data_IF_536429288085
#
_entry.id   IF_536429288085
#
_cell.length_a   1.000
_cell.length_b   1.000
_cell.length_c   1.000
_cell.angle_alpha   90.00
_cell.angle_beta   90.00
_cell.angle_gamma   90.00
#
_symmetry.space_group_name_H-M   'P 1'
#
loop_
_entity.id
_entity.type
_entity.pdbx_description
1 polymer ?
#
# COMPACT_ATOMS: atom_id res chain seq x y z
N UNK A 1 -52.66 -13.59 52.55
CA UNK A 1 -53.51 -13.74 51.47
C UNK A 1 -52.93 -13.57 50.32
N UNK A 2 -52.36 -14.75 49.79
CA UNK A 2 -52.13 -15.61 48.48
C UNK A 2 -52.83 -14.49 47.49
N UNK A 3 -52.30 -14.35 45.74
CA UNK A 3 -52.05 -15.09 45.17
C UNK A 3 -50.56 -14.71 44.08
N UNK A 4 -50.38 -15.86 43.49
CA UNK A 4 -50.46 -16.45 42.75
C UNK A 4 -50.52 -16.42 41.33
N UNK A 5 -49.73 -15.82 40.33
CA UNK A 5 -49.34 -16.32 39.02
C UNK A 5 -48.23 -16.26 38.31
N UNK A 6 -47.47 -17.54 38.12
CA UNK A 6 -47.44 -18.23 36.94
C UNK A 6 -47.35 -17.59 35.26
N UNK A 7 -46.30 -17.84 35.18
CA UNK A 7 -46.03 -18.67 33.76
C UNK A 7 -45.49 -17.79 32.71
N UNK A 8 -44.81 -18.18 31.73
CA UNK A 8 -44.38 -17.34 30.86
C UNK A 8 -42.74 -17.60 30.09
N UNK A 9 -42.89 -19.32 30.03
CA UNK A 9 -41.39 -19.29 29.52
C UNK A 9 -41.69 -19.64 28.07
N UNK A 10 -40.98 -18.30 27.30
CA UNK A 10 -41.02 -18.31 26.14
C UNK A 10 -39.21 -19.04 25.77
N UNK A 11 -39.88 -20.40 25.15
CA UNK A 11 -38.58 -21.35 24.69
C UNK A 11 -38.98 -20.95 23.40
N UNK A 12 -37.46 -19.71 23.60
CA UNK A 12 -36.62 -19.10 22.15
C UNK A 12 -35.61 -20.50 21.94
N UNK A 13 -36.39 -21.72 20.92
CA UNK A 13 -35.97 -22.77 20.14
C UNK A 13 -35.30 -21.63 18.70
N UNK A 14 -34.46 -20.79 19.03
CA UNK A 14 -33.79 -20.43 17.44
C UNK A 14 -33.09 -21.12 17.27
N UNK A 15 -33.18 -22.03 15.93
CA UNK A 15 -32.91 -22.39 15.23
C UNK A 15 -31.16 -22.24 14.88
N UNK A 16 -30.67 -22.61 15.18
CA UNK A 16 -28.85 -22.63 14.79
C UNK A 16 -28.75 -22.48 13.27
N UNK A 17 -29.30 -21.86 12.33
CA UNK A 17 -28.77 -22.08 10.97
C UNK A 17 -27.09 -22.56 11.04
N UNK A 18 -27.01 -23.92 10.93
CA UNK A 18 -25.44 -24.00 10.74
C UNK A 18 -24.79 -23.19 9.57
N UNK A 19 -24.14 -21.87 10.29
CA UNK A 19 -23.82 -21.14 9.05
C UNK A 19 -22.56 -21.25 8.85
N UNK A 20 -22.40 -22.35 7.69
CA UNK A 20 -20.66 -23.00 7.44
C UNK A 20 -20.34 -21.46 7.19
N UNK A 21 -18.80 -21.02 7.88
CA UNK A 21 -18.20 -19.89 8.20
C UNK A 21 -17.13 -19.93 6.62
N UNK A 22 -17.10 -18.91 5.90
CA UNK A 22 -16.45 -18.88 4.56
C UNK A 22 -14.71 -19.44 5.17
N UNK A 23 -14.29 -19.95 4.36
CA UNK A 23 -12.96 -20.91 3.88
C UNK A 23 -11.99 -19.16 3.92
N UNK A 24 -10.51 -19.03 4.25
CA UNK A 24 -9.68 -17.83 4.12
C UNK A 24 -9.51 -17.40 3.11
N UNK A 25 -9.41 -18.09 2.28
CA UNK A 25 -9.47 -17.77 0.51
C UNK A 25 -10.66 -16.85 0.31
N UNK A 26 -11.70 -17.21 0.70
CA UNK A 26 -12.86 -16.53 0.32
C UNK A 26 -12.85 -15.27 0.71
N UNK A 27 -12.22 -15.45 2.28
CA UNK A 27 -12.26 -13.92 3.44
C UNK A 27 -11.38 -13.22 2.53
N UNK A 28 -10.39 -13.41 1.90
CA UNK A 28 -9.52 -12.49 1.50
C UNK A 28 -10.07 -12.08 0.08
N UNK A 29 -10.24 -13.07 -1.02
CA UNK A 29 -11.00 -12.58 -2.24
C UNK A 29 -12.06 -11.32 -1.84
N UNK A 30 -12.55 -11.43 -0.79
CA UNK A 30 -13.93 -10.14 -0.64
C UNK A 30 -12.93 -8.82 0.16
N UNK A 31 -12.12 -9.60 0.84
CA UNK A 31 -11.44 -8.05 1.01
C UNK A 31 -10.96 -7.52 0.10
N UNK A 32 -10.18 -8.03 -0.81
CA UNK A 32 -9.68 -7.57 -2.11
C UNK A 32 -10.63 -7.10 -2.94
N UNK A 33 -12.18 -7.92 -3.37
CA UNK A 33 -12.88 -6.65 -3.74
C UNK A 33 -13.95 -5.50 -3.14
N UNK A 34 -13.50 -5.31 -1.68
CA UNK A 34 -13.87 -4.42 -1.11
C UNK A 34 -12.89 -2.78 -1.09
N UNK A 35 -11.46 -3.21 -1.25
CA UNK A 35 -10.91 -2.14 -1.54
C UNK A 35 -10.97 -2.55 -2.82
N UNK A 36 -11.18 -2.88 -4.05
CA UNK A 36 -11.50 -2.95 -5.15
C UNK A 36 -12.47 -1.15 -5.54
N UNK A 37 -13.91 -1.57 -4.60
CA UNK A 37 -14.80 -0.60 -4.23
C UNK A 37 -14.53 0.81 -3.74
N UNK A 38 -13.79 0.79 -2.79
CA UNK A 38 -13.40 1.81 -2.11
C UNK A 38 -12.40 2.64 -2.68
N UNK A 39 -11.97 2.31 -4.10
CA UNK A 39 -10.92 3.57 -4.87
C UNK A 39 -9.60 3.17 -3.88
N UNK A 40 -9.24 2.59 -3.34
CA UNK A 40 -7.98 2.56 -2.33
C UNK A 40 -6.66 1.67 -3.55
N UNK A 41 -6.56 2.20 -4.56
CA UNK A 41 -6.09 1.74 -5.86
C UNK A 41 -4.66 0.53 -4.58
N UNK A 42 -3.89 1.80 -4.71
CA UNK A 42 -2.20 1.34 -4.37
C UNK A 42 -2.82 0.30 -3.21
N UNK A 43 -3.34 -0.02 -2.04
CA UNK A 43 -3.51 -0.91 -0.62
C UNK A 43 -4.17 -1.87 -1.59
N UNK A 44 -4.95 -1.99 -2.88
CA UNK A 44 -5.63 -2.91 -3.57
C UNK A 44 -4.83 -4.01 -4.02
N UNK A 45 -3.87 -2.91 -5.37
CA UNK A 45 -2.88 -3.55 -6.04
C UNK A 45 -2.09 -4.83 -4.99
N UNK A 46 -1.23 -3.93 -3.97
CA UNK A 46 -0.76 -5.06 -2.58
C UNK A 46 -1.51 -5.99 -1.62
N UNK A 47 -3.30 -6.15 -1.93
CA UNK A 47 -3.81 -7.14 -1.37
C UNK A 47 -4.03 -8.68 -2.24
N UNK A 48 -4.30 -8.37 -3.97
CA UNK A 48 -4.22 -8.80 -4.73
C UNK A 48 -2.69 -9.22 -4.92
N UNK A 49 -1.89 -8.82 -4.91
CA UNK A 49 -0.81 -9.66 -5.31
C UNK A 49 -0.31 -10.65 -3.56
N UNK A 50 -0.81 -10.34 -2.47
CA UNK A 50 -0.34 -11.31 -1.59
C UNK A 50 -1.67 -12.22 -1.57
N UNK A 51 -2.63 -12.13 -1.98
CA UNK A 51 -3.92 -12.80 -2.67
C UNK A 51 -3.46 -14.13 -3.40
N UNK A 52 -2.92 -13.64 -4.58
CA UNK A 52 -2.55 -14.65 -5.96
C UNK A 52 -1.35 -15.28 -5.38
N UNK A 53 -0.40 -15.12 -4.43
CA UNK A 53 0.72 -15.72 -3.73
C UNK A 53 -0.04 -16.93 -2.81
N UNK A 54 -0.99 -16.52 -2.20
CA UNK A 54 -2.18 -17.55 -1.24
C UNK A 54 -2.82 -18.50 -1.93
N UNK A 55 -3.13 -18.20 -2.93
CA UNK A 55 -4.05 -19.24 -4.01
C UNK A 55 -3.24 -20.06 -4.62
N UNK A 56 -2.10 -19.81 -4.47
CA UNK A 56 -1.07 -20.40 -5.39
C UNK A 56 -0.57 -21.39 -5.09
N UNK A 57 -0.40 -21.42 -3.34
CA UNK A 57 0.38 -22.18 -2.20
C UNK A 57 -0.54 -23.07 -2.11
N UNK A 58 -1.95 -22.83 -1.81
CA UNK A 58 -2.90 -23.72 -1.56
C UNK A 58 -3.63 -24.72 -2.78
N UNK A 59 -2.65 -24.00 -4.19
CA UNK A 59 -3.33 -24.91 -5.30
C UNK A 59 -4.58 -24.54 -5.79
N UNK A 60 -5.22 -23.38 -5.46
CA UNK A 60 -6.36 -23.34 -5.66
C UNK A 60 -7.66 -23.83 -5.03
N UNK A 61 -7.40 -25.06 -3.86
CA UNK A 61 -8.12 -24.95 -2.77
C UNK A 61 -8.68 -24.32 -2.14
N UNK A 62 -9.62 -25.07 -0.99
CA UNK A 62 -10.12 -23.91 0.20
C UNK A 62 -8.91 -24.48 1.67
N UNK A 63 -9.25 -23.06 2.25
CA UNK A 63 -8.06 -22.90 3.39
C UNK A 63 -9.52 -22.95 4.65
N UNK A 64 -9.69 -24.15 4.97
CA UNK A 64 -10.58 -23.45 5.86
C UNK A 64 -10.00 -23.18 7.50
N UNK A 65 -10.85 -22.98 8.64
CA UNK A 65 -10.29 -22.10 9.90
C UNK A 65 -9.50 -23.01 10.38
N UNK A 66 -9.56 -24.34 10.25
CA UNK A 66 -8.99 -25.21 11.13
C UNK A 66 -7.88 -25.80 10.60
N UNK A 67 -7.33 -25.46 9.47
CA UNK A 67 -5.84 -25.22 8.65
C UNK A 67 -5.59 -24.29 9.25
N UNK A 68 -5.95 -23.04 9.46
CA UNK A 68 -5.47 -21.65 9.58
C UNK A 68 -4.25 -21.29 10.87
N UNK A 69 -3.32 -22.65 10.72
CA UNK A 69 -2.73 -22.54 12.16
C UNK A 69 -1.55 -21.73 12.27
N UNK A 70 -0.64 -20.98 13.26
CA UNK A 70 0.44 -20.31 13.24
C UNK A 70 1.52 -21.97 12.53
N UNK A 71 1.50 -23.54 12.60
CA UNK A 71 2.51 -24.10 11.94
C UNK A 71 2.40 -24.27 10.45
N UNK A 72 1.17 -23.60 10.12
CA UNK A 72 -0.04 -23.76 8.48
C UNK A 72 1.17 -22.08 7.84
N UNK A 73 0.75 -21.29 9.10
CA UNK A 73 1.47 -19.83 8.44
C UNK A 73 3.12 -20.19 8.35
N UNK A 74 4.15 -20.81 9.35
CA UNK A 74 5.72 -21.12 9.48
C UNK A 74 5.70 -21.93 7.80
N UNK A 75 4.62 -22.78 7.71
CA UNK A 75 5.45 -23.54 6.35
C UNK A 75 4.82 -22.48 4.99
N UNK A 76 3.73 -21.78 4.88
CA UNK A 76 3.36 -20.87 3.81
C UNK A 76 4.95 -19.61 3.97
N UNK A 77 5.03 -19.50 5.22
CA UNK A 77 6.83 -18.43 5.34
C UNK A 77 7.87 -19.43 4.52
N UNK A 78 8.11 -20.58 4.89
CA UNK A 78 8.96 -21.37 4.42
C UNK A 78 9.31 -21.63 2.64
N UNK A 79 8.19 -21.41 2.27
CA UNK A 79 7.43 -22.18 0.90
C UNK A 79 7.78 -20.49 -0.01
N UNK A 80 7.65 -19.53 0.85
CA UNK A 80 7.95 -17.91 0.52
C UNK A 80 9.36 -17.61 -0.37
N UNK A 81 9.78 -17.80 0.80
CA UNK A 81 11.59 -17.86 0.88
C UNK A 81 11.94 -18.83 -0.14
N UNK A 82 11.69 -20.20 0.04
CA UNK A 82 12.16 -21.15 -0.91
C UNK A 82 11.81 -20.77 -2.53
N UNK A 83 10.89 -20.04 -2.62
CA UNK A 83 10.51 -19.29 -4.29
C UNK A 83 11.16 -18.05 -4.27
N UNK A 84 12.52 -17.84 -3.46
CA UNK A 84 13.45 -16.58 -3.69
C UNK A 84 13.03 -14.98 -3.18
N UNK A 85 11.89 -15.05 -2.62
CA UNK A 85 11.32 -13.83 -2.01
C UNK A 85 12.51 -13.65 -0.95
N UNK A 86 12.59 -12.29 -1.06
CA UNK A 86 13.80 -11.77 0.48
C UNK A 86 12.47 -11.68 1.29
N UNK A 87 13.36 -11.46 2.38
CA UNK A 87 13.19 -11.32 3.92
C UNK A 87 11.64 -10.38 3.93
N UNK A 88 12.00 -9.47 3.08
CA UNK A 88 11.38 -7.91 3.54
C UNK A 88 9.77 -8.37 2.60
N UNK A 89 9.83 -8.86 1.43
CA UNK A 89 8.65 -9.31 0.85
C UNK A 89 8.10 -10.10 1.64
N UNK A 90 8.31 -11.49 2.26
CA UNK A 90 7.91 -12.31 2.84
C UNK A 90 7.01 -11.70 4.00
N UNK A 91 7.77 -10.35 4.92
CA UNK A 91 7.14 -9.75 5.72
C UNK A 91 5.72 -9.28 5.44
N UNK A 92 5.85 -8.56 4.05
CA UNK A 92 4.71 -7.86 3.08
C UNK A 92 3.34 -8.67 3.21
N UNK A 93 4.04 -10.39 2.77
CA UNK A 93 2.90 -10.82 2.72
C UNK A 93 2.58 -11.63 4.10
N UNK A 94 3.02 -11.95 4.99
CA UNK A 94 2.59 -12.55 6.21
C UNK A 94 1.75 -11.37 7.26
N UNK A 95 2.44 -10.11 6.99
CA UNK A 95 1.50 -8.55 7.38
C UNK A 95 -0.05 -8.51 6.45
N UNK A 96 -0.05 -8.39 5.15
CA UNK A 96 -1.16 -9.01 4.40
C UNK A 96 -2.34 -9.93 4.90
N UNK A 97 -1.91 -11.07 4.88
CA UNK A 97 -2.54 -12.03 5.77
C UNK A 97 -3.32 -12.12 7.37
N UNK A 98 -2.17 -11.40 8.03
CA UNK A 98 -2.23 -10.47 9.17
C UNK A 98 -3.79 -9.33 9.38
N UNK A 99 -3.42 -8.99 8.28
CA UNK A 99 -4.70 -7.85 8.52
C UNK A 99 -5.86 -7.93 7.82
N UNK A 100 -5.91 -9.14 7.17
CA UNK A 100 -7.06 -9.72 6.61
C UNK A 100 -8.00 -10.73 7.76
N UNK A 101 -6.96 -11.43 8.68
CA UNK A 101 -7.54 -12.32 9.22
C UNK A 101 -8.25 -11.51 10.34
N UNK A 102 -7.36 -10.57 11.18
CA UNK A 102 -8.00 -9.81 12.05
C UNK A 102 -9.20 -9.08 11.25
N UNK A 103 -9.23 -8.61 9.98
CA UNK A 103 -10.81 -7.82 9.47
C UNK A 103 -11.52 -9.12 9.50
N UNK A 104 -11.37 -10.26 9.49
CA UNK A 104 -12.25 -11.16 9.15
C UNK A 104 -13.23 -11.98 10.19
N UNK A 105 -11.95 -11.65 11.23
CA UNK A 105 -12.48 -11.83 12.60
C UNK A 105 -13.68 -10.99 13.67
N UNK A 106 -13.09 -9.65 13.33
CA UNK A 106 -13.71 -8.57 13.66
C UNK A 106 -14.96 -8.55 12.89
N UNK A 107 -15.32 -8.90 11.47
CA UNK A 107 -16.58 -9.35 10.56
C UNK A 107 -17.43 -10.29 10.82
N UNK A 108 -16.58 -10.89 11.94
CA UNK A 108 -17.78 -12.30 12.61
C UNK A 108 -17.88 -13.63 11.02
N UNK A 109 -16.48 -13.46 10.05
CA UNK A 109 -16.47 -14.02 8.55
C UNK A 109 -15.68 -15.18 8.96
N UNK A 110 -14.76 -14.82 10.28
CA UNK A 110 -13.96 -16.09 10.27
C UNK A 110 -13.68 -16.51 11.94
N UNK A 111 -13.47 -17.57 12.62
CA UNK A 111 -13.54 -17.74 13.66
C UNK A 111 -12.47 -17.26 14.45
N UNK A 112 -12.47 -16.83 15.65
CA UNK A 112 -11.15 -16.50 16.37
C UNK A 112 -10.96 -17.79 17.24
N UNK A 113 -9.32 -18.28 16.61
CA UNK A 113 -8.67 -18.95 16.87
C UNK A 113 -8.43 -19.12 18.47
N UNK A 114 -8.61 -19.92 19.41
CA UNK A 114 -8.42 -19.59 20.76
C UNK A 114 -6.96 -19.05 20.91
N UNK A 115 -5.87 -18.96 20.15
CA UNK A 115 -4.56 -18.08 20.28
C UNK A 115 -4.44 -17.98 18.50
N UNK A 116 -4.66 -16.41 18.49
CA UNK A 116 -4.05 -16.25 17.26
C UNK A 116 -2.86 -16.15 16.79
N UNK A 117 -2.75 -17.12 15.47
CA UNK A 117 -1.97 -17.76 14.72
C UNK A 117 -0.92 -16.84 14.29
N UNK A 118 -0.61 -15.56 14.41
CA UNK A 118 0.27 -14.90 14.71
C UNK A 118 0.96 -14.47 15.50
N UNK A 119 0.72 -14.98 16.71
CA UNK A 119 1.28 -14.63 17.77
C UNK A 119 2.46 -14.90 18.10
N UNK A 120 3.65 -15.95 17.86
CA UNK A 120 4.34 -16.86 17.96
C UNK A 120 5.52 -16.25 16.74
N UNK A 121 4.99 -15.69 16.07
CA UNK A 121 6.29 -14.76 14.79
C UNK A 121 6.09 -14.55 13.73
N UNK A 122 6.52 -13.28 13.76
CA UNK A 122 6.43 -12.60 12.12
C UNK A 122 7.93 -12.66 12.11
N UNK A 123 8.35 -12.61 11.20
CA UNK A 123 9.67 -12.55 10.24
C UNK A 123 10.18 -10.72 10.52
N UNK A 124 10.75 -10.53 11.79
CA UNK A 124 11.30 -9.06 11.11
C UNK A 124 11.80 -8.40 10.18
N UNK A 125 11.34 -7.44 9.84
CA UNK A 125 12.14 -6.61 8.76
C UNK A 125 13.34 -6.19 9.04
N UNK A 126 14.21 -6.32 7.98
CA UNK A 126 15.19 -6.74 7.81
C UNK A 126 15.42 -5.20 7.44
N UNK A 127 16.51 -4.01 7.88
CA UNK A 127 16.82 -3.24 7.63
C UNK A 127 17.52 -2.52 6.21
N UNK A 128 16.60 -1.90 5.20
CA UNK A 128 17.80 -2.09 4.23
C UNK A 128 18.53 -0.86 4.18
N UNK A 129 19.52 -0.90 2.73
CA UNK A 129 20.69 -0.22 2.84
C UNK A 129 20.54 1.19 2.57
N UNK A 130 20.21 2.36 3.34
CA UNK A 130 20.14 3.53 2.80
C UNK A 130 20.64 3.91 1.22
N UNK A 131 19.87 4.43 0.74
CA UNK A 131 20.41 4.74 -0.92
C UNK A 131 20.79 6.05 -0.80
N UNK A 132 21.09 7.34 -0.12
CA UNK A 132 21.30 8.76 0.09
C UNK A 132 22.32 8.72 -0.78
N UNK A 133 22.32 9.71 -1.61
CA UNK A 133 23.89 9.75 -2.48
C UNK A 133 24.33 11.63 -1.93
N UNK A 134 25.95 11.15 -2.13
CA UNK A 134 26.81 12.45 -1.41
C UNK A 134 25.91 13.96 -2.35
N UNK A 135 26.37 14.70 -1.56
CA UNK A 135 26.26 15.58 -2.21
C UNK A 135 27.11 16.50 -3.59
N UNK A 136 28.18 15.80 -3.43
CA UNK A 136 29.22 15.66 -5.29
C UNK A 136 28.16 15.20 -5.78
N UNK A 137 27.70 13.69 -5.67
CA UNK A 137 27.19 13.24 -6.91
C UNK A 137 25.81 13.83 -7.15
N UNK A 138 24.87 14.53 -6.28
CA UNK A 138 23.64 15.56 -6.45
C UNK A 138 24.30 16.92 -7.61
N UNK A 139 25.20 17.08 -7.25
CA UNK A 139 26.10 18.46 -7.89
C UNK A 139 26.70 17.80 -9.48
N UNK A 140 26.87 16.70 -9.33
CA UNK A 140 27.25 16.16 -10.85
C UNK A 140 25.91 15.67 -11.46
N UNK A 141 24.97 15.04 -11.01
CA UNK A 141 24.04 15.18 -11.84
C UNK A 141 22.96 15.81 -12.30
N UNK A 142 23.25 17.29 -11.09
CA UNK A 142 22.02 18.79 -11.43
C UNK A 142 23.30 19.61 -12.87
N UNK A 143 24.30 19.53 -12.70
CA UNK A 143 25.36 19.81 -13.39
C UNK A 143 25.50 19.13 -14.94
N UNK A 144 24.89 17.55 -15.65
CA UNK A 144 25.58 17.07 -16.07
C UNK A 144 25.01 17.57 -17.40
N UNK A 145 26.15 17.72 -18.74
CA UNK A 145 25.68 18.02 -20.29
C UNK A 145 25.06 17.41 -20.94
N UNK A 146 23.88 16.82 -21.17
CA UNK A 146 22.72 16.23 -21.47
C UNK A 146 22.82 16.60 -23.54
N UNK A 147 23.39 17.43 -23.86
CA UNK A 147 22.91 18.49 -25.23
C UNK A 147 23.14 17.11 -26.07
N UNK A 148 23.71 16.13 -26.35
CA UNK A 148 24.26 15.60 -27.17
C UNK A 148 23.03 13.91 -26.92
N UNK A 149 22.33 13.98 -25.91
CA UNK A 149 21.96 12.81 -25.73
C UNK A 149 20.13 13.05 -25.57
N UNK A 150 19.27 11.93 -25.97
CA UNK A 150 17.84 12.40 -26.16
C UNK A 150 17.41 13.05 -25.16
N UNK A 151 16.47 14.13 -25.32
CA UNK A 151 16.02 15.33 -24.46
C UNK A 151 14.85 14.28 -23.34
N UNK A 152 15.06 13.27 -23.16
CA UNK A 152 14.49 12.08 -21.99
C UNK A 152 15.41 12.03 -21.13
N UNK A 153 16.56 12.36 -21.08
CA UNK A 153 17.63 12.35 -20.45
C UNK A 153 17.65 13.64 -18.75
N UNK A 154 17.52 14.64 -20.11
CA UNK A 154 17.40 16.36 -19.78
C UNK A 154 16.21 15.92 -18.48
N UNK A 155 14.94 15.43 -19.03
CA UNK A 155 14.13 15.36 -18.55
C UNK A 155 14.30 14.56 -17.18
N UNK A 156 14.65 13.78 -17.44
CA UNK A 156 14.83 12.59 -16.27
C UNK A 156 15.50 13.35 -15.13
N UNK A 157 16.69 13.78 -15.45
CA UNK A 157 17.73 14.40 -14.46
C UNK A 157 16.66 15.64 -13.65
N UNK A 158 16.24 16.69 -14.55
CA UNK A 158 15.27 17.57 -13.79
C UNK A 158 13.90 17.47 -13.09
N UNK A 159 13.75 16.12 -13.08
CA UNK A 159 12.50 15.57 -12.38
C UNK A 159 12.90 15.07 -10.97
N UNK A 160 14.53 14.27 -11.02
CA UNK A 160 15.25 14.00 -9.94
C UNK A 160 15.70 14.73 -9.29
N UNK A 161 16.09 15.91 -10.21
CA UNK A 161 16.69 17.61 -8.90
C UNK A 161 15.02 17.65 -8.82
N UNK A 162 14.46 18.01 -9.37
CA UNK A 162 12.93 18.49 -9.05
C UNK A 162 12.26 17.79 -7.67
N UNK A 163 12.47 16.69 -7.47
CA UNK A 163 11.90 15.81 -6.06
C UNK A 163 12.84 15.89 -5.07
N UNK A 164 14.54 16.56 -5.54
CA UNK A 164 15.31 16.48 -4.34
C UNK A 164 15.18 17.56 -3.90
N UNK A 165 14.87 19.05 -4.51
CA UNK A 165 13.95 20.33 -4.42
C UNK A 165 13.10 20.96 -3.51
N UNK A 166 12.45 19.57 -4.04
CA UNK A 166 10.99 19.56 -2.92
C UNK A 166 10.79 18.47 -1.65
N UNK A 167 11.88 18.09 -1.62
CA UNK A 167 12.26 17.43 -0.51
C UNK A 167 11.91 16.19 -0.20
N UNK A 168 11.49 15.39 -1.03
CA UNK A 168 10.97 14.14 -1.39
C UNK A 168 10.01 14.11 -2.43
N UNK A 169 9.14 14.96 -3.00
CA UNK A 169 7.96 14.68 -3.74
C UNK A 169 7.84 13.81 -4.46
N UNK A 170 6.90 12.66 -4.42
CA UNK A 170 6.96 11.40 -5.24
C UNK A 170 6.32 11.64 -6.92
N UNK A 171 7.25 11.09 -7.63
CA UNK A 171 6.72 11.81 -9.03
C UNK A 171 5.42 11.58 -9.47
N UNK A 172 4.36 10.33 -8.97
CA UNK A 172 2.84 11.19 -8.98
C UNK A 172 2.29 12.56 -8.83
N UNK A 173 2.90 12.88 -7.42
CA UNK A 173 2.50 14.28 -7.08
C UNK A 173 2.86 15.06 -7.87
N UNK A 174 4.08 15.14 -8.87
CA UNK A 174 4.89 15.79 -9.83
C UNK A 174 4.00 16.11 -10.75
N UNK A 175 3.51 14.92 -11.45
CA UNK A 175 2.55 14.95 -12.83
C UNK A 175 1.30 15.66 -12.31
N UNK A 176 0.72 15.96 -10.95
CA UNK A 176 -0.29 16.38 -10.85
C UNK A 176 -0.29 17.80 -10.57
N UNK A 177 0.98 18.46 -10.10
CA UNK A 177 1.14 19.60 -9.86
C UNK A 177 0.73 20.84 -10.89
N UNK A 178 -0.21 21.73 -10.43
CA UNK A 178 -0.27 22.94 -11.33
C UNK A 178 0.68 24.11 -10.83
N UNK A 179 0.73 24.91 -11.96
CA UNK A 179 0.91 26.74 -11.62
C UNK A 179 0.50 26.93 -10.31
N UNK A 180 -0.67 26.96 -10.42
CA UNK A 180 -1.63 27.60 -9.27
C UNK A 180 -1.11 26.94 -8.19
N UNK A 181 -0.52 26.06 -8.13
CA UNK A 181 0.22 25.38 -6.89
C UNK A 181 1.21 26.45 -6.40
N UNK A 182 2.09 27.08 -7.14
CA UNK A 182 3.02 27.69 -7.03
C UNK A 182 2.61 29.14 -7.09
N UNK A 183 2.60 29.91 -5.58
CA UNK A 183 2.24 31.37 -5.69
C UNK A 183 3.31 32.10 -4.44
N UNK A 184 3.52 32.96 -4.74
CA UNK A 184 3.97 33.97 -3.93
C UNK A 184 5.53 33.30 -3.54
N UNK A 185 6.20 32.75 -4.79
CA UNK A 185 7.48 32.16 -4.33
C UNK A 185 7.62 30.50 -3.35
N UNK A 186 6.37 30.19 -2.98
CA UNK A 186 5.59 29.22 -2.10
C UNK A 186 5.18 28.01 -3.22
N UNK A 187 5.32 26.95 -3.20
CA UNK A 187 4.87 25.86 -3.33
C UNK A 187 4.01 25.11 -2.52
N UNK A 188 2.65 24.67 -2.78
CA UNK A 188 1.76 24.11 -1.69
C UNK A 188 1.17 23.09 -2.62
N UNK A 189 1.50 21.67 -2.04
CA UNK A 189 0.38 20.54 -2.76
C UNK A 189 -0.16 19.54 -1.50
N UNK A 190 -1.40 18.97 -2.34
CA UNK A 190 -1.71 17.86 -1.66
C UNK A 190 -1.02 16.86 -1.72
N UNK A 191 -0.57 15.57 -0.84
CA UNK A 191 0.16 14.28 -1.09
C UNK A 191 -1.23 13.67 -1.32
N UNK A 192 -1.07 12.71 -2.56
CA UNK A 192 -1.71 11.83 -2.92
C UNK A 192 -2.05 10.73 -2.22
N UNK A 193 -0.92 10.29 -1.68
CA UNK A 193 -0.72 9.10 -0.77
C UNK A 193 -0.93 8.74 0.51
N UNK A 194 -0.90 10.13 1.18
CA UNK A 194 -1.43 10.69 2.47
C UNK A 194 -2.87 11.36 2.91
N UNK A 195 -3.04 12.47 1.62
CA UNK A 195 -3.91 13.35 1.72
C UNK A 195 -3.56 14.72 2.43
N UNK A 196 -1.89 14.63 3.46
CA UNK A 196 -1.33 15.94 3.56
C UNK A 196 -1.09 17.19 3.02
N UNK A 197 -1.44 18.18 3.60
CA UNK A 197 -0.82 19.24 2.53
C UNK A 197 0.60 19.63 2.64
N UNK A 198 1.82 19.84 2.36
CA UNK A 198 2.46 20.15 1.90
C UNK A 198 2.71 21.54 1.52
N UNK A 199 3.57 22.46 2.15
CA UNK A 199 4.71 23.75 1.67
C UNK A 199 5.85 24.03 1.87
N UNK A 200 6.47 24.29 0.69
CA UNK A 200 7.37 25.02 0.43
C UNK A 200 8.27 25.81 -0.05
N UNK A 201 9.01 26.26 0.22
CA UNK A 201 9.79 27.75 -0.73
C UNK A 201 10.13 27.40 -1.84
N UNK A 202 9.78 27.79 -2.79
CA UNK A 202 10.98 27.81 -4.26
C UNK A 202 12.33 28.79 -3.87
N UNK A 203 12.93 27.87 -4.30
CA UNK A 203 14.63 28.14 -4.59
C UNK A 203 15.01 28.30 -5.39
N UNK A 204 15.31 29.01 -5.84
CA UNK A 204 15.99 29.24 -7.64
C UNK A 204 16.73 28.39 -8.08
N UNK A 205 17.04 27.26 -8.11
CA UNK A 205 16.68 26.04 -8.89
C UNK A 205 16.25 24.98 -9.36
N UNK A 206 15.02 25.29 -8.23
CA UNK A 206 13.96 24.65 -8.23
C UNK A 206 12.95 25.59 -9.46
N UNK A 207 13.06 27.15 -9.24
CA UNK A 207 12.75 27.60 -10.24
C UNK A 207 12.83 27.75 -11.81
N UNK A 208 13.77 27.43 -11.75
CA UNK A 208 14.88 27.20 -12.76
C UNK A 208 14.29 26.44 -13.69
N UNK A 209 13.93 25.03 -12.75
CA UNK A 209 13.58 23.53 -13.39
C UNK A 209 11.87 23.85 -14.25
N UNK A 210 10.72 24.48 -12.95
CA UNK A 210 9.33 24.97 -13.33
C UNK A 210 9.84 25.91 -14.62
N UNK A 211 10.39 27.15 -14.82
CA UNK A 211 10.81 28.00 -16.00
C UNK A 211 11.09 26.86 -17.13
N UNK A 212 11.90 26.09 -17.00
CA UNK A 212 12.34 25.38 -18.33
C UNK A 212 10.94 24.27 -19.29
N UNK A 213 10.10 24.33 -17.96
CA UNK A 213 8.94 23.05 -18.76
C UNK A 213 7.97 24.03 -18.84
N UNK A 214 7.92 25.53 -18.57
CA UNK A 214 6.52 26.24 -18.79
C UNK A 214 6.45 26.02 -19.78
N UNK A 215 4.66 25.86 -20.46
CA UNK A 215 3.61 25.59 -21.66
C UNK A 215 2.95 26.35 -21.02
N UNK A 216 1.68 26.30 -22.37
CA UNK A 216 0.41 26.44 -22.23
C UNK A 216 -0.54 25.85 -21.50
N UNK A 217 0.34 24.65 -20.81
CA UNK A 217 -0.38 23.99 -20.02
C UNK A 217 -0.05 24.09 -18.60
N UNK A 218 -1.79 23.85 -17.85
CA UNK A 218 -2.03 24.27 -16.52
C UNK A 218 -1.23 23.37 -14.97
N UNK A 219 -0.28 22.65 -15.69
CA UNK A 219 0.91 21.64 -15.17
C UNK A 219 2.17 22.36 -14.98
N UNK A 220 2.62 22.56 -13.65
CA UNK A 220 4.07 23.07 -12.84
C UNK A 220 5.16 22.46 -14.17
N UNK A 221 5.10 20.81 -14.37
CA UNK A 221 5.87 20.44 -16.09
C UNK A 221 4.89 19.77 -16.31
N UNK A 222 5.30 20.41 -17.94
CA UNK A 222 4.64 19.20 -18.76
C UNK A 222 5.13 18.37 -19.51
N UNK A 223 5.10 17.11 -19.73
CA UNK A 223 5.85 15.93 -20.41
C UNK A 223 5.12 15.86 -21.76
N UNK A 224 4.62 16.45 -22.19
CA UNK A 224 3.94 16.80 -23.58
C UNK A 224 5.24 16.91 -24.67
N UNK A 225 6.41 17.55 -24.19
CA UNK A 225 7.10 17.98 -25.16
C UNK A 225 8.21 16.55 -25.48
N UNK A 226 7.69 15.09 -25.08
CA UNK A 226 8.38 13.90 -25.61
C UNK A 226 8.00 13.33 -26.23
N UNK A 227 6.91 13.41 -26.75
CA UNK A 227 6.03 12.53 -27.93
C UNK A 227 6.53 12.62 -29.30
#
# INVERSE_FOLDING_TARGET
MSCLAYMGQAVFAGATRNKTLPDFISCFARHVGECERTGRNGSTANYRMAYRMLVRYVGGGKLPPEQFTAEWLEHYERWLLARGLGTNSVVFHMRSLRAVYNRAVEQGLFPAAGSNPFRRRLIKQVATRKRALPRETLRRIGGADLSALHPKYALARDLFMFSFYTRGMSFVDMIYLRKSDVRDGVLTYRRKKTGQTLSLRVEAPLQKIIDRYDSDSPYAVSYTHLR
#
